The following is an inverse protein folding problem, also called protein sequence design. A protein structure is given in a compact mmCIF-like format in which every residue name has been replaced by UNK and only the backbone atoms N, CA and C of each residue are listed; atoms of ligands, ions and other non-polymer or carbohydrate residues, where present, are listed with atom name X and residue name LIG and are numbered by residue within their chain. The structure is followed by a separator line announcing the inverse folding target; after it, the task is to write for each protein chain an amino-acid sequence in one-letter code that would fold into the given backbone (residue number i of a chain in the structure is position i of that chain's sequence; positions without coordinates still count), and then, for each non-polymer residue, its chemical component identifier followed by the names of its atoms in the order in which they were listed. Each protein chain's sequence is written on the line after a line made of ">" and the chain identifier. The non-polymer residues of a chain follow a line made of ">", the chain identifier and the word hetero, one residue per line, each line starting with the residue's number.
data_IF_918494538924
#
_entry.id   IF_918494538924
#
_cell.length_a   1.000
_cell.length_b   1.000
_cell.length_c   1.000
_cell.angle_alpha   90.00
_cell.angle_beta   90.00
_cell.angle_gamma   90.00
#
_symmetry.space_group_name_H-M   'P 1'
#
loop_
_entity.id
_entity.type
_entity.pdbx_description
1 polymer ?
#
# COMPACT_ATOMS: atom_id res chain seq x y z
N UNK A 1 42.97 18.05 38.41
CA UNK A 1 43.08 16.84 37.18
C UNK A 1 42.07 15.48 37.56
N UNK A 2 40.71 14.95 37.61
CA UNK A 2 40.06 15.27 36.29
C UNK A 2 38.75 15.08 36.44
N UNK A 3 38.23 15.93 35.48
CA UNK A 3 37.03 15.58 35.24
C UNK A 3 36.30 14.51 34.78
N UNK A 4 35.67 14.08 35.72
CA UNK A 4 35.15 12.43 34.80
C UNK A 4 33.07 12.87 34.07
N UNK A 5 33.44 13.29 32.75
CA UNK A 5 32.61 13.50 32.00
C UNK A 5 31.25 12.59 31.67
N UNK A 6 29.84 12.63 32.21
CA UNK A 6 28.61 11.95 32.05
C UNK A 6 28.47 11.92 30.35
N UNK A 7 28.38 10.82 30.00
CA UNK A 7 27.80 10.07 28.67
C UNK A 7 27.06 9.67 28.43
N UNK A 8 25.44 10.45 28.81
CA UNK A 8 24.29 9.64 28.13
C UNK A 8 24.47 9.10 26.51
N UNK A 9 24.29 7.55 26.41
CA UNK A 9 24.31 7.19 25.00
C UNK A 9 22.80 7.21 24.64
N UNK A 10 22.40 8.36 24.07
CA UNK A 10 21.05 8.18 23.17
C UNK A 10 21.63 6.95 22.53
N UNK A 11 20.64 6.11 23.20
CA UNK A 11 20.15 4.74 22.05
C UNK A 11 19.11 5.19 21.09
N UNK A 12 19.18 6.10 20.44
CA UNK A 12 17.83 6.61 19.84
C UNK A 12 18.41 5.94 18.50
N UNK A 13 16.75 5.53 17.75
CA UNK A 13 17.04 5.34 16.21
C UNK A 13 17.30 4.03 15.46
N UNK A 14 16.99 3.23 15.51
CA UNK A 14 16.66 2.60 15.06
C UNK A 14 15.25 2.64 14.05
N UNK A 15 14.70 3.70 13.79
CA UNK A 15 13.70 3.75 12.93
C UNK A 15 14.94 3.88 10.98
N UNK A 16 15.33 2.39 11.24
CA UNK A 16 15.75 1.55 9.58
C UNK A 16 14.39 2.18 9.11
N UNK A 17 14.24 3.63 8.11
CA UNK A 17 12.91 3.78 7.76
C UNK A 17 13.83 3.20 5.97
N UNK A 18 12.99 1.72 6.11
CA UNK A 18 12.93 1.56 4.63
C UNK A 18 12.04 1.99 3.97
N UNK A 19 12.25 2.89 3.05
CA UNK A 19 11.61 3.45 1.88
C UNK A 19 10.42 2.03 1.76
N UNK A 20 9.52 2.15 2.25
CA UNK A 20 9.04 0.98 2.09
C UNK A 20 8.42 0.73 0.19
N UNK A 21 9.33 -0.08 -0.18
CA UNK A 21 9.03 -0.35 -1.91
C UNK A 21 7.89 -0.83 -1.87
N UNK A 22 6.99 -0.37 -2.64
CA UNK A 22 5.44 -0.26 -2.95
C UNK A 22 5.09 -1.85 -3.23
N UNK A 23 3.71 -2.05 -2.88
CA UNK A 23 3.42 -3.22 -2.63
C UNK A 23 2.31 -3.93 -3.52
N UNK A 24 3.87 -4.15 -4.66
CA UNK A 24 3.48 -4.71 -5.59
C UNK A 24 4.22 -6.28 -5.47
N UNK A 25 5.13 -6.66 -4.80
CA UNK A 25 5.12 -7.96 -4.29
C UNK A 25 4.81 -8.18 -3.07
N UNK A 26 3.66 -9.56 -3.00
CA UNK A 26 2.96 -9.66 -1.53
C UNK A 26 3.36 -10.68 -1.22
N UNK A 27 3.78 -11.68 0.00
CA UNK A 27 3.31 -12.71 0.59
C UNK A 27 1.99 -13.42 -0.17
N UNK A 28 1.97 -14.72 -0.13
CA UNK A 28 1.02 -15.09 -1.02
C UNK A 28 -0.67 -15.21 -0.14
N UNK A 29 -0.21 -14.84 1.06
CA UNK A 29 -1.55 -14.84 2.08
C UNK A 29 -2.08 -13.16 2.06
N UNK A 30 -1.39 -12.33 1.69
CA UNK A 30 -1.95 -10.84 1.69
C UNK A 30 -2.13 -10.82 -0.12
N UNK A 31 -1.64 -11.40 -1.16
CA UNK A 31 -2.16 -11.28 -2.37
C UNK A 31 -3.52 -11.85 -2.59
N UNK A 32 -3.79 -13.11 -1.80
CA UNK A 32 -4.95 -13.88 -1.83
C UNK A 32 -5.98 -12.90 -1.33
N UNK A 33 -5.67 -11.85 -0.07
CA UNK A 33 -6.99 -11.19 0.79
C UNK A 33 -7.14 -10.13 -0.64
N UNK A 34 -6.00 -9.16 -1.23
CA UNK A 34 -6.46 -7.98 -1.85
C UNK A 34 -7.29 -8.72 -3.28
N UNK A 35 -7.24 -9.80 -3.64
CA UNK A 35 -8.25 -10.29 -4.68
C UNK A 35 -9.06 -10.84 -4.38
N UNK A 36 -9.66 -11.06 -3.11
CA UNK A 36 -10.94 -11.11 -2.65
C UNK A 36 -11.95 -9.59 -2.15
N UNK A 37 -10.82 -9.04 -2.17
CA UNK A 37 -11.23 -7.07 -2.04
C UNK A 37 -11.85 -7.06 -3.49
N UNK A 38 -10.99 -7.14 -4.45
CA UNK A 38 -10.79 -6.70 -6.13
C UNK A 38 -12.13 -7.41 -6.64
N UNK A 39 -12.41 -8.56 -6.10
CA UNK A 39 -13.10 -9.53 -7.01
C UNK A 39 -14.84 -9.44 -6.94
N UNK A 40 -15.08 -8.32 -6.16
CA UNK A 40 -16.20 -7.70 -5.46
C UNK A 40 -16.27 -5.99 -6.34
N UNK A 41 -15.53 -5.71 -7.12
CA UNK A 41 -15.68 -4.51 -7.03
C UNK A 41 -15.54 -4.59 -8.66
N UNK A 42 -16.71 -2.88 -9.01
CA UNK A 42 -16.69 -2.73 -10.34
C UNK A 42 -15.63 -1.67 -10.91
N UNK A 43 -15.05 -0.83 -10.03
CA UNK A 43 -14.15 -0.01 -10.26
C UNK A 43 -13.16 0.07 -9.12
N UNK A 44 -11.80 0.27 -9.47
CA UNK A 44 -11.12 0.78 -8.68
C UNK A 44 -10.25 1.90 -9.15
N UNK A 45 -9.90 2.98 -7.85
CA UNK A 45 -8.96 4.39 -8.31
C UNK A 45 -7.45 3.28 -7.83
N UNK A 46 -6.98 3.83 -9.05
CA UNK A 46 -5.46 4.47 -8.57
C UNK A 46 -5.07 5.30 -8.59
N UNK A 47 -4.57 5.20 -7.90
CA UNK A 47 -3.43 6.75 -7.38
C UNK A 47 -1.87 6.75 -8.14
N UNK A 48 -1.58 7.72 -9.25
CA UNK A 48 -0.61 7.97 -9.57
C UNK A 48 0.53 8.68 -8.87
N UNK A 49 1.69 8.14 -8.28
CA UNK A 49 2.65 9.06 -7.46
C UNK A 49 3.43 10.01 -8.23
N UNK A 50 4.11 9.60 -9.83
CA UNK A 50 4.16 10.02 -10.48
C UNK A 50 3.66 11.62 -10.85
N UNK A 51 2.27 11.50 -11.09
CA UNK A 51 1.44 12.61 -11.30
C UNK A 51 1.04 13.62 -10.50
N UNK A 52 1.60 13.24 -9.20
CA UNK A 52 1.36 14.44 -7.94
C UNK A 52 0.24 14.97 -8.10
N UNK A 53 -1.16 14.32 -8.80
CA UNK A 53 -2.06 14.78 -9.25
C UNK A 53 -2.86 14.15 -8.27
N UNK A 54 -4.39 14.77 -7.49
CA UNK A 54 -5.49 14.11 -6.60
C UNK A 54 -6.46 13.93 -7.32
N UNK A 55 -6.12 13.20 -8.32
CA UNK A 55 -7.05 12.95 -9.68
C UNK A 55 -6.74 10.93 -9.37
N UNK A 56 -7.48 10.24 -9.18
CA UNK A 56 -7.61 8.86 -9.36
C UNK A 56 -7.46 8.18 -10.55
N UNK A 57 -7.32 7.78 -11.39
CA UNK A 57 -7.21 7.05 -12.78
C UNK A 57 -8.45 5.62 -12.37
N UNK A 58 -9.53 5.77 -12.65
CA UNK A 58 -10.51 5.13 -12.48
C UNK A 58 -10.32 3.66 -13.30
N UNK A 59 -9.95 2.64 -12.70
CA UNK A 59 -10.00 1.35 -13.47
C UNK A 59 -11.55 0.45 -13.08
N UNK A 60 -11.57 0.29 -14.41
CA UNK A 60 -12.90 -0.70 -14.47
C UNK A 60 -12.09 -1.85 -14.49
N UNK A 61 -12.63 -3.43 -13.21
CA UNK A 61 -12.36 -4.24 -12.79
C UNK A 61 -13.14 -5.23 -13.50
N UNK A 62 -12.68 -5.91 -14.74
CA UNK A 62 -13.00 -7.04 -15.46
C UNK A 62 -12.88 -8.57 -15.35
N UNK A 63 -11.14 -8.93 -14.93
CA UNK A 63 -10.25 -9.58 -14.17
C UNK A 63 -9.60 -9.21 -13.43
N UNK A 64 -8.97 -9.91 -12.30
CA UNK A 64 -8.59 -10.29 -10.94
C UNK A 64 -7.70 -11.78 -11.41
N UNK A 65 -6.52 -11.16 -10.86
CA UNK A 65 -5.78 -12.80 -10.77
C UNK A 65 -4.16 -12.33 -10.13
N UNK A 66 -3.82 -13.76 -9.66
CA UNK A 66 -2.40 -13.41 -8.65
C UNK A 66 -1.63 -14.13 -9.33
N UNK A 67 0.20 -13.45 -9.65
CA UNK A 67 1.47 -14.39 -10.23
C UNK A 67 2.14 -14.50 -9.26
N UNK A 68 2.71 -15.68 -8.56
CA UNK A 68 3.37 -15.76 -7.94
C UNK A 68 4.75 -16.41 -7.79
N UNK A 69 6.00 -15.81 -7.80
CA UNK A 69 7.54 -16.22 -8.13
C UNK A 69 7.55 -17.53 -6.88
N UNK A 70 8.80 -18.04 -7.33
CA UNK A 70 9.44 -19.25 -6.73
C UNK A 70 9.71 -18.58 -5.22
N UNK A 71 9.61 -17.98 -4.31
CA UNK A 71 9.41 -17.21 -3.26
C UNK A 71 8.33 -16.80 -2.88
N UNK A 72 7.49 -17.49 -3.01
CA UNK A 72 5.55 -17.17 -2.74
C UNK A 72 5.67 -15.70 -2.40
N UNK A 73 6.58 -14.88 -3.02
CA UNK A 73 6.14 -13.38 -3.20
C UNK A 73 5.08 -13.32 -4.53
N UNK A 74 3.59 -12.51 -4.49
CA UNK A 74 3.09 -12.96 -5.56
C UNK A 74 2.72 -11.40 -5.64
N UNK A 75 2.43 -10.92 -7.09
CA UNK A 75 1.52 -9.72 -7.68
C UNK A 75 -0.15 -9.96 -8.14
N UNK A 76 -0.85 -8.81 -8.08
CA UNK A 76 -1.89 -8.39 -8.07
C UNK A 76 -2.45 -8.13 -9.42
N UNK A 77 -3.17 -8.61 -10.69
CA UNK A 77 -3.24 -8.17 -11.49
C UNK A 77 -4.74 -7.71 -11.66
N UNK A 78 -5.00 -6.92 -11.88
CA UNK A 78 -6.41 -6.16 -12.77
C UNK A 78 -6.38 -6.12 -13.79
N UNK A 79 -7.57 -6.78 -14.64
CA UNK A 79 -7.49 -6.89 -16.39
C UNK A 79 -6.17 -7.21 -17.01
N UNK A 80 -5.60 -7.85 -16.38
CA UNK A 80 -3.86 -8.87 -16.74
C UNK A 80 -2.88 -8.22 -16.69
N UNK A 81 -3.22 -6.45 -15.77
CA UNK A 81 -1.84 -5.90 -15.65
C UNK A 81 -1.50 -5.99 -14.15
N UNK A 82 -0.24 -5.89 -13.84
CA UNK A 82 0.22 -5.88 -12.97
C UNK A 82 0.19 -4.57 -12.20
N UNK A 83 -0.70 -4.29 -11.32
CA UNK A 83 -0.41 -3.62 -10.11
C UNK A 83 -0.32 -3.34 -8.92
N UNK A 84 0.07 -2.45 -8.15
CA UNK A 84 0.85 -1.61 -6.78
C UNK A 84 -0.67 -1.46 -5.91
N UNK A 85 -0.62 -2.91 -5.20
CA UNK A 85 -2.35 -2.64 -4.36
C UNK A 85 -2.00 -1.32 -3.29
N UNK A 86 -0.88 -1.06 -3.02
CA UNK A 86 -0.97 0.31 -1.74
C UNK A 86 -1.58 2.02 -2.46
N UNK A 87 -1.40 1.59 -4.06
CA UNK A 87 -1.87 2.72 -4.92
C UNK A 87 -3.56 2.72 -5.21
N UNK A 88 -4.01 1.26 -4.94
CA UNK A 88 -5.74 1.25 -4.88
C UNK A 88 -6.62 1.41 -3.49
N UNK A 89 -7.69 1.92 -4.47
CA UNK A 89 -8.65 2.10 -3.40
C UNK A 89 -10.11 1.48 -3.84
N UNK A 90 -10.74 1.02 -3.21
CA UNK A 90 -12.11 0.28 -3.37
C UNK A 90 -13.09 0.81 -2.42
N UNK A 91 -14.35 0.46 -2.67
CA UNK A 91 -15.84 0.58 -2.38
C UNK A 91 -15.49 -0.14 -0.94
N UNK A 92 -15.51 -0.46 0.15
CA UNK A 92 -16.44 -1.00 1.16
C UNK A 92 -17.54 -1.79 1.24
N UNK A 93 -17.37 -2.70 2.68
CA UNK A 93 -18.88 -2.59 2.75
C UNK A 93 -19.69 -1.75 3.02
N UNK A 94 -19.59 -0.55 3.60
CA UNK A 94 -19.93 0.74 4.47
C UNK A 94 -20.03 1.60 3.33
N UNK A 95 -19.78 1.14 2.19
CA UNK A 95 -19.85 2.58 0.66
C UNK A 95 -18.84 3.26 0.98
N UNK A 96 -17.46 3.43 1.55
CA UNK A 96 -16.82 4.04 1.87
C UNK A 96 -15.52 3.58 1.05
N UNK A 97 -14.67 4.58 0.45
CA UNK A 97 -13.11 4.63 -0.64
C UNK A 97 -12.16 3.97 0.61
N UNK A 98 -11.43 2.57 0.52
CA UNK A 98 -10.45 2.25 1.64
C UNK A 98 -9.02 1.94 0.38
N UNK A 99 -8.48 2.74 1.10
CA UNK A 99 -7.01 1.67 0.40
C UNK A 99 -6.65 0.20 0.60
N UNK A 100 -6.52 -0.26 -0.56
CA UNK A 100 -6.50 -2.05 -0.79
C UNK A 100 -5.20 -2.57 0.22
N UNK A 101 -3.77 -1.60 -0.16
CA UNK A 101 -2.96 -2.06 0.95
C UNK A 101 -2.90 -1.62 2.52
N UNK A 102 -3.86 -1.03 2.54
CA UNK A 102 -3.99 -0.43 4.15
C UNK A 102 -4.63 -2.04 4.73
N UNK A 103 -5.53 -2.44 3.74
CA UNK A 103 -6.60 -3.78 3.94
C UNK A 103 -5.75 -4.74 4.14
N UNK A 104 -4.78 -4.99 3.61
CA UNK A 104 -3.75 -5.95 3.56
C UNK A 104 -2.19 -6.30 4.09
N UNK A 105 -2.58 -5.03 5.02
CA UNK A 105 -0.92 -4.78 6.04
C UNK A 105 0.00 -4.54 4.95
N UNK A 106 -0.33 -4.23 3.98
CA UNK A 106 0.77 -3.43 3.67
C UNK A 106 0.74 -2.06 2.82
N UNK A 107 0.76 -1.21 4.18
CA UNK A 107 0.35 0.40 3.57
C UNK A 107 1.85 1.29 3.04
N UNK A 108 1.76 1.71 2.05
CA UNK A 108 2.44 2.68 1.27
C UNK A 108 2.91 3.66 2.05
N UNK A 109 4.27 3.89 2.65
CA UNK A 109 4.79 5.48 3.62
C UNK A 109 4.36 6.47 2.75
N UNK A 110 3.49 6.83 1.27
CA UNK A 110 3.14 7.99 0.71
C UNK A 110 1.89 8.28 1.31
N UNK A 111 0.81 7.54 1.37
CA UNK A 111 -0.42 7.73 1.78
C UNK A 111 -0.63 8.37 3.33
N UNK A 112 0.72 8.26 4.43
CA UNK A 112 0.74 8.72 5.61
C UNK A 112 0.70 10.34 5.17
N UNK A 113 0.74 10.56 4.06
CA UNK A 113 1.03 12.14 3.64
C UNK A 113 -0.58 12.71 3.85
N UNK A 114 -0.85 13.89 4.58
CA UNK A 114 -2.04 14.63 5.68
C UNK A 114 -2.86 14.99 3.90
N UNK A 115 -2.41 15.20 3.49
CA UNK A 115 -3.11 15.58 2.42
C UNK A 115 -4.06 14.37 1.22
N UNK A 116 -3.64 13.08 2.04
CA UNK A 116 -4.51 11.89 1.12
C UNK A 116 -5.44 11.15 2.81
N UNK A 117 -4.65 11.90 3.81
CA UNK A 117 -5.79 11.62 5.07
C UNK A 117 -6.89 12.04 5.48
N UNK A 118 -7.12 13.15 4.41
CA UNK A 118 -8.43 13.95 4.85
C UNK A 118 -9.32 13.73 3.40
N UNK A 119 -9.86 12.36 2.87
CA UNK A 119 -10.71 11.97 2.38
C UNK A 119 -11.88 11.70 3.76
N UNK A 120 -11.62 11.59 4.86
CA UNK A 120 -12.43 12.05 5.68
C UNK A 120 -12.88 13.52 6.18
N UNK A 121 -13.84 13.43 5.31
CA UNK A 121 -14.76 14.63 6.04
C UNK A 121 -15.75 14.53 5.25
#
# INVERSE_FOLDING_TARGET
>A
MKFKTSAIVFALCAAASAAQAGCMDLPQQKARRALQILKNQIMVAEYCEKCLSPFHRLIGVRSTGIVCDEKDLCRVLINGEEVDVSHLFAENADGREENIGYAVGCPDALLYNPRYLNFER
#
